data_IF_637192161803
#
_entry.id   IF_637192161803
#
_cell.length_a   1.000
_cell.length_b   1.000
_cell.length_c   1.000
_cell.angle_alpha   90.00
_cell.angle_beta   90.00
_cell.angle_gamma   90.00
#
_symmetry.space_group_name_H-M   'P 1'
#
loop_
_entity.id
_entity.type
_entity.pdbx_description
1 polymer ?
#
# COMPACT_ATOMS: atom_id res chain seq x y z
N UNK A 1 1.72 38.61 6.69
CA UNK A 1 1.62 37.48 5.42
C UNK A 1 1.35 36.17 5.30
N UNK A 2 2.69 35.91 5.54
CA UNK A 2 3.26 34.71 5.98
C UNK A 2 2.35 33.77 7.12
N UNK A 3 1.78 34.40 8.41
CA UNK A 3 0.78 33.68 9.32
C UNK A 3 -0.44 33.25 8.70
N UNK A 4 -1.28 34.59 7.78
CA UNK A 4 -2.29 34.18 7.34
C UNK A 4 -2.62 33.08 6.12
N UNK A 5 -1.26 33.17 5.33
CA UNK A 5 -1.50 31.86 4.54
C UNK A 5 -1.18 30.32 5.79
N UNK A 6 -0.53 30.36 6.19
CA UNK A 6 -0.65 29.31 7.29
C UNK A 6 -1.79 28.75 7.75
N UNK A 7 -2.93 29.64 8.36
CA UNK A 7 -3.94 29.51 8.73
C UNK A 7 -5.21 29.41 7.38
N UNK A 8 -4.94 29.68 6.78
CA UNK A 8 -5.45 29.37 5.29
C UNK A 8 -5.23 27.91 4.95
N UNK A 9 -4.09 27.57 5.20
CA UNK A 9 -3.92 26.12 5.11
C UNK A 9 -4.12 25.37 5.75
N UNK A 10 -4.21 25.65 7.08
CA UNK A 10 -4.84 24.88 8.11
C UNK A 10 -6.05 24.76 8.11
N UNK A 11 -7.01 25.62 7.67
CA UNK A 11 -8.42 25.53 7.66
C UNK A 11 -8.40 24.86 6.37
N UNK A 12 -7.88 24.72 5.44
CA UNK A 12 -8.12 23.66 4.42
C UNK A 12 -7.76 22.45 4.52
N UNK A 13 -7.11 22.02 5.19
CA UNK A 13 -6.82 20.74 5.54
C UNK A 13 -7.93 20.58 6.86
N UNK A 14 -9.03 21.26 7.14
CA UNK A 14 -9.94 20.76 8.07
C UNK A 14 -10.95 20.09 7.31
N UNK A 15 -11.01 18.69 7.26
CA UNK A 15 -12.46 18.13 6.71
C UNK A 15 -13.41 17.82 7.72
N UNK A 16 -14.65 18.34 7.60
CA UNK A 16 -15.70 18.31 8.06
C UNK A 16 -15.86 16.97 8.94
N UNK A 17 -15.70 16.77 10.42
CA UNK A 17 -16.30 15.61 10.84
C UNK A 17 -17.79 15.38 10.73
N UNK A 18 -18.37 14.40 9.75
CA UNK A 18 -19.59 14.04 9.22
C UNK A 18 -20.19 13.15 10.42
N UNK A 19 -20.73 13.80 12.11
CA UNK A 19 -21.08 13.47 13.14
C UNK A 19 -22.31 12.75 12.69
N UNK A 20 -22.00 11.09 12.62
CA UNK A 20 -23.08 10.21 12.93
C UNK A 20 -23.84 9.86 11.52
N UNK A 21 -23.78 8.70 10.74
CA UNK A 21 -24.46 7.73 10.43
C UNK A 21 -24.42 7.13 11.44
N UNK A 22 -26.38 6.67 11.89
CA UNK A 22 -26.53 5.87 13.41
C UNK A 22 -26.04 4.47 12.57
N UNK A 23 -25.30 3.24 13.28
CA UNK A 23 -25.50 2.26 12.74
C UNK A 23 -25.26 1.42 11.08
N UNK A 24 -24.07 2.29 10.50
CA UNK A 24 -23.87 1.81 9.23
C UNK A 24 -22.37 0.58 9.77
N UNK A 25 -23.21 -0.37 10.09
CA UNK A 25 -22.59 -1.72 10.27
C UNK A 25 -21.11 -1.39 9.10
N UNK A 26 -19.81 -1.78 9.63
CA UNK A 26 -18.30 -1.24 8.81
C UNK A 26 -18.72 -2.63 7.54
N UNK A 27 -19.20 -1.81 6.33
CA UNK A 27 -19.78 -2.25 5.35
C UNK A 27 -18.59 -2.68 4.20
N UNK A 28 -18.97 -3.54 3.04
CA UNK A 28 -18.38 -3.34 2.07
C UNK A 28 -17.70 -1.84 1.37
N UNK A 29 -18.69 -0.91 1.21
CA UNK A 29 -18.55 0.46 0.96
C UNK A 29 -17.36 0.91 1.64
N UNK A 30 -17.44 0.95 2.92
CA UNK A 30 -16.53 1.74 3.98
C UNK A 30 -14.74 0.89 3.73
N UNK A 31 -14.95 -0.42 3.73
CA UNK A 31 -13.61 -1.00 3.27
C UNK A 31 -13.39 -0.83 1.92
N UNK A 32 -13.96 -0.26 0.55
CA UNK A 32 -13.46 0.10 -0.59
C UNK A 32 -12.80 1.32 -0.42
N UNK A 33 -13.64 2.29 0.64
CA UNK A 33 -12.92 3.58 0.59
C UNK A 33 -11.17 3.77 1.75
N UNK A 34 -11.55 2.62 2.40
CA UNK A 34 -10.75 2.65 3.71
C UNK A 34 -9.15 2.84 2.94
N UNK A 35 -8.56 2.17 1.48
CA UNK A 35 -7.26 2.51 1.40
C UNK A 35 -7.05 3.49 0.15
N UNK A 36 -8.38 3.83 0.34
CA UNK A 36 -8.14 5.79 -0.51
C UNK A 36 -8.22 6.44 0.41
N UNK A 37 -8.42 6.71 1.71
CA UNK A 37 -8.35 7.59 2.63
C UNK A 37 -7.08 7.94 3.50
N UNK A 38 -6.26 6.07 3.59
CA UNK A 38 -5.17 6.51 4.32
C UNK A 38 -3.97 6.20 3.18
N UNK A 39 -3.50 7.34 3.47
CA UNK A 39 -2.31 7.79 2.37
C UNK A 39 -0.79 6.65 2.68
N UNK A 40 -0.73 6.09 3.81
CA UNK A 40 0.41 5.47 3.76
C UNK A 40 -0.02 3.95 2.70
N UNK A 41 -1.39 3.77 3.22
CA UNK A 41 -1.90 2.18 2.58
C UNK A 41 -2.39 2.49 0.68
N UNK A 42 -2.53 4.10 -0.01
CA UNK A 42 -2.59 4.21 -0.97
C UNK A 42 -0.94 4.16 -1.39
N UNK A 43 0.09 4.99 -1.22
CA UNK A 43 1.26 5.07 -1.50
C UNK A 43 1.66 2.98 -1.24
N UNK A 44 2.06 2.60 -0.39
CA UNK A 44 2.27 1.27 -0.59
C UNK A 44 1.89 0.43 -1.49
N UNK A 45 0.48 0.52 -1.92
CA UNK A 45 -0.16 -0.32 -2.95
C UNK A 45 0.47 0.35 -4.58
N UNK A 46 0.08 1.47 -4.45
CA UNK A 46 0.89 1.76 -5.68
C UNK A 46 2.42 1.94 -6.08
N UNK A 47 3.11 2.00 -5.37
CA UNK A 47 4.68 1.69 -5.10
C UNK A 47 4.92 0.07 -5.08
N UNK A 48 4.04 -0.96 -4.61
CA UNK A 48 4.24 -2.13 -4.49
C UNK A 48 3.54 -2.73 -6.27
N UNK A 49 2.62 -2.26 -6.75
CA UNK A 49 1.74 -2.43 -8.26
C UNK A 49 3.37 -1.72 -9.00
N UNK A 50 3.73 -0.53 -8.83
CA UNK A 50 4.73 0.08 -9.94
C UNK A 50 5.90 -1.26 -9.87
N UNK A 51 6.85 -1.19 -8.12
CA UNK A 51 7.76 -2.38 -8.68
C UNK A 51 7.27 -3.52 -9.35
N UNK A 52 6.39 -4.52 -8.65
CA UNK A 52 6.15 -5.59 -9.50
C UNK A 52 6.33 -5.44 -11.00
N UNK A 53 5.45 -5.02 -11.73
CA UNK A 53 5.42 -5.12 -13.22
C UNK A 53 7.26 -4.43 -13.59
N UNK A 54 7.95 -3.82 -12.93
CA UNK A 54 9.56 -3.90 -13.32
C UNK A 54 10.48 -4.13 -12.78
N UNK A 55 9.76 -6.18 -12.30
CA UNK A 55 11.10 -7.13 -12.29
C UNK A 55 10.91 -8.06 -13.16
N UNK A 56 9.95 -8.34 -14.26
CA UNK A 56 9.81 -9.14 -15.61
C UNK A 56 10.41 -8.00 -17.00
N UNK A 57 10.87 -6.71 -16.62
CA UNK A 57 11.09 -5.91 -17.75
C UNK A 57 12.71 -6.46 -18.77
N UNK A 58 13.60 -7.33 -18.37
CA UNK A 58 14.62 -7.73 -19.29
C UNK A 58 14.42 -9.52 -19.57
N UNK A 59 13.59 -10.23 -18.53
CA UNK A 59 13.34 -11.05 -19.87
C UNK A 59 12.64 -10.70 -21.07
N UNK A 60 13.32 -11.05 -22.12
CA UNK A 60 13.11 -11.02 -23.19
C UNK A 60 11.83 -11.44 -23.83
N UNK A 61 10.59 -11.37 -23.86
CA UNK A 61 9.97 -11.40 -24.46
C UNK A 61 9.51 -13.17 -25.31
N UNK A 62 9.72 -14.01 -24.21
CA UNK A 62 9.96 -15.27 -24.37
C UNK A 62 8.63 -16.02 -23.30
N UNK A 63 8.07 -16.13 -23.10
CA UNK A 63 6.36 -16.77 -22.30
C UNK A 63 6.92 -18.63 -22.80
N UNK A 64 8.11 -18.59 -22.61
CA UNK A 64 8.57 -19.96 -22.80
C UNK A 64 10.09 -20.23 -21.90
N UNK A 65 10.46 -19.52 -21.57
CA UNK A 65 12.07 -19.86 -20.24
C UNK A 65 11.29 -19.19 -18.74
N UNK A 66 11.12 -20.13 -18.41
CA UNK A 66 11.12 -20.32 -16.68
C UNK A 66 10.93 -19.07 -15.61
N UNK A 67 10.29 -18.33 -16.32
CA UNK A 67 10.59 -16.90 -15.18
C UNK A 67 8.80 -16.57 -14.70
N UNK A 68 8.84 -16.45 -13.57
CA UNK A 68 7.75 -16.34 -12.43
C UNK A 68 6.64 -15.56 -13.11
N UNK A 69 5.35 -15.95 -12.94
CA UNK A 69 4.15 -15.24 -13.90
C UNK A 69 4.35 -13.91 -13.63
N UNK A 70 3.61 -12.87 -14.08
CA UNK A 70 3.49 -11.81 -14.08
C UNK A 70 2.77 -10.89 -12.87
N UNK A 71 1.85 -11.92 -12.38
CA UNK A 71 0.74 -11.61 -11.25
C UNK A 71 1.42 -12.14 -10.12
N UNK A 72 2.30 -13.20 -10.34
CA UNK A 72 2.66 -13.90 -8.60
C UNK A 72 3.23 -12.68 -7.39
N UNK A 73 4.12 -12.02 -7.70
CA UNK A 73 3.99 -10.74 -6.95
C UNK A 73 2.71 -9.84 -6.26
N UNK A 74 1.65 -9.50 -7.24
CA UNK A 74 0.55 -9.15 -7.03
C UNK A 74 -0.31 -9.59 -6.07
N UNK A 75 -0.62 -11.42 -6.59
CA UNK A 75 -1.17 -12.17 -6.05
C UNK A 75 -0.64 -12.63 -4.41
N UNK A 76 0.76 -12.54 -4.35
CA UNK A 76 1.33 -13.00 -3.02
C UNK A 76 0.89 -11.48 -2.21
N UNK A 77 0.93 -10.34 -2.45
CA UNK A 77 0.55 -9.24 -1.88
C UNK A 77 -0.42 -9.36 -1.49
N UNK A 78 -1.78 -9.44 -2.13
CA UNK A 78 -3.07 -9.68 -1.91
C UNK A 78 -3.56 -10.80 -0.96
N UNK A 79 -2.99 -12.11 -0.96
CA UNK A 79 -2.87 -13.18 -0.21
C UNK A 79 -2.44 -12.79 1.56
N UNK A 80 -1.34 -12.31 1.15
CA UNK A 80 -0.61 -11.67 2.50
C UNK A 80 -0.95 -10.71 2.86
N UNK A 81 -1.75 -9.33 2.41
CA UNK A 81 -2.62 -8.56 2.92
C UNK A 81 -3.91 -9.22 3.96
N UNK A 82 -4.60 -10.46 3.03
CA UNK A 82 -5.87 -11.09 3.34
C UNK A 82 -5.44 -11.73 4.73
N UNK A 83 -4.02 -12.26 4.80
CA UNK A 83 -3.71 -13.36 5.91
C UNK A 83 -3.21 -12.26 7.43
N UNK A 84 -2.58 -11.15 7.06
CA UNK A 84 -2.73 -9.88 7.60
C UNK A 84 -3.97 -9.40 8.59
N UNK A 85 -4.72 -9.37 7.60
CA UNK A 85 -5.96 -8.72 8.11
C UNK A 85 -6.40 -9.79 8.87
N UNK A 86 -7.05 -11.39 8.55
CA UNK A 86 -7.38 -11.98 9.74
C UNK A 86 -6.72 -12.06 10.79
N UNK A 87 -5.02 -12.15 10.72
CA UNK A 87 -4.64 -11.68 12.08
C UNK A 87 -4.93 -10.68 12.89
N UNK A 88 -4.85 -9.50 12.18
CA UNK A 88 -5.76 -8.30 12.95
C UNK A 88 -6.75 -7.95 13.34
N UNK A 89 -8.01 -8.86 13.01
CA UNK A 89 -9.11 -8.97 13.07
C UNK A 89 -9.13 -10.32 14.49
N UNK A 90 -8.95 -10.80 14.33
CA UNK A 90 -8.46 -12.14 15.50
C UNK A 90 -7.69 -11.21 17.00
N UNK A 91 -7.55 -9.99 16.57
CA UNK A 91 -6.97 -9.04 18.09
C UNK A 91 -5.34 -9.68 18.02
N UNK A 92 -4.65 -9.77 17.03
CA UNK A 92 -3.56 -9.42 17.08
C UNK A 92 -2.71 -8.16 16.85
N UNK A 93 -2.10 -7.59 17.98
CA UNK A 93 -1.33 -6.77 17.85
C UNK A 93 0.53 -6.76 17.70
N UNK A 94 0.34 -5.94 16.70
CA UNK A 94 2.40 -6.09 16.66
C UNK A 94 3.40 -4.71 17.46
N UNK A 95 4.34 -5.11 17.72
CA UNK A 95 4.61 -3.90 18.13
C UNK A 95 5.11 -2.70 17.36
N UNK A 96 5.33 -1.57 17.62
CA UNK A 96 5.74 -0.67 16.16
C UNK A 96 5.01 -0.94 14.77
N UNK A 97 3.78 -1.10 14.79
CA UNK A 97 3.69 -1.30 13.75
C UNK A 97 3.10 -0.06 12.82
N UNK A 98 3.04 1.08 13.22
CA UNK A 98 2.96 2.43 12.33
C UNK A 98 4.08 2.46 11.77
N UNK A 99 5.53 2.47 12.61
CA UNK A 99 7.04 2.59 12.22
C UNK A 99 7.14 1.28 11.16
N UNK A 100 6.44 0.56 11.21
CA UNK A 100 7.05 -0.30 10.35
C UNK A 100 5.93 -0.03 8.82
N UNK A 101 5.23 0.11 9.05
CA UNK A 101 4.42 0.53 8.01
C UNK A 101 4.81 1.63 7.09
N UNK A 102 5.58 2.60 7.85
CA UNK A 102 6.06 3.73 7.42
C UNK A 102 7.15 3.48 7.04
N UNK A 103 8.07 2.32 7.47
CA UNK A 103 9.26 1.71 7.00
C UNK A 103 9.32 1.31 5.55
N UNK A 104 7.99 0.33 5.79
CA UNK A 104 7.45 0.06 4.18
C UNK A 104 7.20 0.31 3.04
N UNK A 105 6.62 1.73 3.18
CA UNK A 105 6.46 2.92 2.29
C UNK A 105 7.58 3.12 1.88
N UNK A 106 8.38 4.12 2.53
CA UNK A 106 9.89 4.29 2.15
C UNK A 106 10.79 3.35 1.18
N UNK A 107 10.49 1.98 2.09
CA UNK A 107 11.56 0.59 0.91
C UNK A 107 11.35 0.44 -0.31
N UNK A 108 9.49 0.15 -0.31
CA UNK A 108 8.75 0.51 -1.64
C UNK A 108 8.93 0.88 -2.44
N UNK A 109 9.62 2.46 -1.62
CA UNK A 109 9.78 3.96 -2.87
C UNK A 109 11.01 3.45 -3.66
N UNK A 110 11.89 3.09 -2.24
CA UNK A 110 13.52 3.11 -2.77
C UNK A 110 13.52 2.25 -3.59
N UNK A 111 13.01 1.07 -3.65
CA UNK A 111 13.19 -0.20 -4.95
C UNK A 111 12.84 0.28 -5.74
N UNK A 112 11.73 0.95 -6.40
CA UNK A 112 11.24 1.77 -6.99
C UNK A 112 12.18 2.82 -7.75
N UNK A 113 12.60 3.80 -7.48
CA UNK A 113 13.47 4.84 -7.68
C UNK A 113 14.53 4.44 -7.53
N UNK A 114 15.25 3.18 -7.77
CA UNK A 114 16.60 2.78 -7.28
C UNK A 114 16.62 1.89 -8.77
N UNK A 115 15.25 1.21 -9.20
CA UNK A 115 15.03 0.27 -10.28
C UNK A 115 15.59 -0.86 -9.25
N UNK A 116 15.47 -1.62 -8.10
CA UNK A 116 16.31 -2.52 -7.89
C UNK A 116 15.21 -3.83 -8.66
N UNK A 117 16.18 -4.82 -8.44
CA UNK A 117 15.53 -6.24 -8.93
C UNK A 117 15.76 -7.19 -8.12
N UNK A 118 15.17 -8.44 -7.56
CA UNK A 118 15.65 -9.49 -6.51
C UNK A 118 15.09 -10.76 -7.54
N UNK A 119 15.49 -11.80 -7.24
CA UNK A 119 15.26 -12.92 -7.41
C UNK A 119 13.63 -12.54 -7.14
N UNK A 120 12.70 -13.51 -7.32
CA UNK A 120 11.50 -13.96 -7.29
C UNK A 120 11.07 -14.38 -5.73
N UNK A 121 11.39 -15.48 -5.23
CA UNK A 121 11.39 -15.46 -3.98
C UNK A 121 11.87 -14.47 -3.27
N UNK A 122 12.71 -13.88 -3.25
CA UNK A 122 13.33 -12.81 -1.92
C UNK A 122 12.54 -12.01 -1.83
N UNK A 123 11.64 -11.64 -3.23
CA UNK A 123 10.71 -10.03 -4.06
C UNK A 123 9.31 -10.60 -3.04
N UNK A 124 8.86 -11.82 -3.44
CA UNK A 124 7.82 -12.22 -2.77
C UNK A 124 7.80 -12.39 -1.31
N UNK A 125 9.06 -12.92 -0.82
CA UNK A 125 9.07 -12.60 0.98
C UNK A 125 8.56 -11.34 1.42
N UNK A 126 9.63 -10.37 0.60
CA UNK A 126 9.63 -9.06 1.15
C UNK A 126 8.48 -8.32 0.68
N UNK A 127 7.86 -8.12 -0.27
CA UNK A 127 6.14 -7.82 -0.46
C UNK A 127 5.44 -8.46 0.32
N UNK A 128 5.55 -10.23 1.17
CA UNK A 128 4.54 -10.45 1.50
C UNK A 128 4.73 -10.23 3.22
N UNK A 129 5.89 -9.91 3.11
CA UNK A 129 6.37 -9.01 4.93
C UNK A 129 5.39 -7.91 5.20
N UNK A 130 5.53 -6.92 4.12
CA UNK A 130 5.25 -5.61 4.23
C UNK A 130 3.52 -5.23 3.94
N UNK A 131 3.21 -6.45 3.39
CA UNK A 131 1.65 -6.66 2.83
C UNK A 131 0.70 -7.16 4.41
N UNK A 132 1.48 -8.24 5.07
CA UNK A 132 1.18 -8.45 6.26
C UNK A 132 1.07 -7.54 7.78
N UNK A 133 2.00 -6.84 7.59
CA UNK A 133 1.81 -5.32 8.39
C UNK A 133 0.91 -4.72 8.10
N UNK A 134 0.63 -4.42 6.98
CA UNK A 134 -0.29 -3.08 6.74
C UNK A 134 -1.49 -4.13 6.41
N UNK A 135 -1.61 -5.28 5.88
CA UNK A 135 -3.04 -6.03 6.19
C UNK A 135 -3.28 -6.32 7.69
N UNK A 136 -2.68 -6.33 8.72
CA UNK A 136 -2.39 -6.40 9.99
C UNK A 136 -3.29 -5.21 10.90
N UNK A 137 -2.91 -3.84 10.37
CA UNK A 137 -3.10 -2.71 11.01
C UNK A 137 -4.79 -2.61 10.32
N UNK A 138 -4.94 -2.80 9.10
CA UNK A 138 -6.70 -2.62 8.79
C UNK A 138 -7.19 -3.70 9.45
N UNK A 139 -6.60 -4.38 9.73
CA UNK A 139 -7.98 -5.88 10.54
C UNK A 139 -7.83 -5.24 11.66
N UNK A 140 -7.04 -4.79 12.49
CA UNK A 140 -7.78 -4.15 13.85
C UNK A 140 -8.65 -2.87 13.60
N UNK A 141 -8.23 -2.15 12.32
CA UNK A 141 -9.68 -1.18 12.01
C UNK A 141 -10.85 -1.91 11.73
N UNK A 142 -10.92 -2.55 10.73
CA UNK A 142 -11.64 -3.18 10.21
C UNK A 142 -12.27 -4.58 10.82
N UNK A 143 -12.40 -4.71 11.64
CA UNK A 143 -13.28 -6.12 12.62
C UNK A 143 -14.09 -6.52 11.74
N UNK A 144 -14.66 -6.63 10.99
CA UNK A 144 -16.00 -6.98 10.21
C UNK A 144 -15.22 -7.76 8.49
N UNK A 145 -15.68 -8.68 8.14
CA UNK A 145 -15.60 -9.40 6.68
C UNK A 145 -16.28 -8.97 5.73
N UNK A 146 -17.36 -8.19 5.95
CA UNK A 146 -17.36 -7.22 4.55
C UNK A 146 -17.03 -6.69 4.20
N UNK A 147 -16.36 -5.16 5.18
CA UNK A 147 -15.00 -4.08 5.19
C UNK A 147 -13.55 -4.61 4.42
N UNK A 148 -13.71 -6.28 5.19
CA UNK A 148 -11.98 -6.69 4.86
C UNK A 148 -12.38 -7.01 3.77
N UNK A 149 -12.97 -7.53 3.15
CA UNK A 149 -13.40 -7.45 1.33
C UNK A 149 -13.26 -6.65 0.29
N UNK A 150 -14.19 -5.89 1.02
CA UNK A 150 -14.18 -4.42 0.10
C UNK A 150 -12.66 -3.97 0.08
N UNK A 151 -12.06 -4.07 0.97
CA UNK A 151 -10.54 -3.38 1.28
C UNK A 151 -9.82 -3.85 0.47
N UNK A 152 -9.58 -5.61 0.32
CA UNK A 152 -9.04 -6.27 -0.37
C UNK A 152 -8.99 -6.19 -1.83
N UNK A 153 -10.29 -5.89 -2.39
CA UNK A 153 -10.47 -5.53 -3.94
C UNK A 153 -10.31 -4.15 -3.67
N UNK A 154 -10.64 -3.31 -3.17
CA UNK A 154 -9.92 -2.08 -3.66
C UNK A 154 -8.09 -1.69 -3.72
N UNK A 155 -7.59 -2.43 -2.69
CA UNK A 155 -6.50 -2.81 -2.90
C UNK A 155 -5.65 -3.51 -4.12
N UNK A 156 -6.16 -4.60 -4.49
CA UNK A 156 -6.25 -5.16 -5.90
C UNK A 156 -5.99 -4.07 -6.79
N UNK A 157 -7.18 -3.61 -7.14
CA UNK A 157 -7.46 -2.33 -8.02
C UNK A 157 -6.09 -1.33 -8.00
N UNK A 158 -5.65 -1.19 -7.03
CA UNK A 158 -4.63 0.69 -6.57
C UNK A 158 -3.63 -0.42 -7.07
N UNK A 159 -3.19 -2.02 -6.47
CA UNK A 159 -2.16 -2.49 -6.93
C UNK A 159 -1.81 -2.94 -8.43
N UNK A 160 -3.34 -3.36 -9.15
CA UNK A 160 -3.09 -3.13 -10.70
C UNK A 160 -2.88 -1.42 -11.63
N UNK A 161 -3.41 -0.49 -10.84
CA UNK A 161 -3.56 0.79 -10.76
C UNK A 161 -1.90 1.78 -10.91
N UNK A 162 -1.00 0.91 -9.83
CA UNK A 162 0.31 0.49 -9.46
C UNK A 162 1.32 0.16 -11.14
N UNK A 163 0.84 -0.79 -10.90
CA UNK A 163 1.37 -1.54 -12.33
C UNK A 163 1.16 -1.02 -13.37
N UNK A 164 0.15 -0.57 -14.01
CA UNK A 164 0.15 0.56 -15.50
C UNK A 164 1.27 1.65 -14.56
N UNK A 165 1.11 2.76 -14.08
CA UNK A 165 2.12 3.35 -13.39
C UNK A 165 3.62 3.21 -13.67
N UNK A 166 3.88 1.86 -13.24
CA UNK A 166 4.77 1.30 -13.59
C UNK A 166 5.66 1.30 -14.85
N UNK A 167 4.58 1.30 -15.93
CA UNK A 167 5.21 1.06 -17.16
C UNK A 167 6.03 2.80 -17.74
N UNK A 168 4.80 3.87 -17.46
CA UNK A 168 5.65 4.83 -17.70
C UNK A 168 6.92 5.26 -17.22
N UNK A 169 7.55 6.26 -18.45
CA UNK A 169 9.00 6.85 -18.00
C UNK A 169 9.26 7.64 -16.66
N UNK A 170 8.12 7.93 -15.48
CA UNK A 170 8.11 8.65 -14.60
C UNK A 170 8.44 7.63 -13.20
N UNK A 171 8.10 6.19 -13.44
CA UNK A 171 8.01 5.42 -12.44
C UNK A 171 8.92 5.42 -10.98
N UNK A 172 10.68 6.01 -11.85
CA UNK A 172 11.06 5.88 -10.83
C UNK A 172 11.56 7.27 -9.33
N UNK A 173 10.91 8.73 -10.47
CA UNK A 173 10.56 9.73 -9.91
C UNK A 173 9.37 9.45 -8.80
N UNK A 174 8.13 8.67 -9.45
CA UNK A 174 7.42 8.55 -8.43
C UNK A 174 7.83 7.48 -7.35
N UNK A 175 8.72 6.49 -7.71
CA UNK A 175 9.55 5.63 -6.11
C UNK A 175 10.33 6.94 -5.59
N UNK A 176 10.89 7.62 -6.20
CA UNK A 176 11.36 8.84 -5.42
C UNK A 176 10.48 9.95 -4.19
N UNK A 177 9.64 9.70 -4.79
CA UNK A 177 8.51 10.67 -4.24
C UNK A 177 7.71 10.06 -2.86
N UNK A 178 7.56 8.79 -3.19
CA UNK A 178 6.93 7.65 -2.52
C UNK A 178 8.00 7.36 -1.05
N UNK A 179 9.58 6.85 -1.38
CA UNK A 179 10.38 7.21 -0.59
C UNK A 179 10.87 8.25 0.13
N UNK A 180 10.43 9.44 0.05
CA UNK A 180 10.47 10.91 0.98
C UNK A 180 9.36 10.72 1.99
N UNK A 181 8.07 10.29 1.01
CA UNK A 181 7.00 10.50 2.31
C UNK A 181 7.21 9.45 3.32
N UNK A 182 7.38 7.96 2.92
CA UNK A 182 7.58 7.25 3.74
C UNK A 182 8.65 7.78 4.68
N UNK A 183 9.72 8.37 4.45
CA UNK A 183 10.71 8.38 5.79
C UNK A 183 9.88 10.00 6.11
N UNK A 184 9.36 10.62 5.78
CA UNK A 184 8.42 11.67 6.26
C UNK A 184 7.72 11.17 7.46
N UNK A 185 6.81 9.76 6.74
CA UNK A 185 6.05 9.85 8.32
C UNK A 185 7.22 8.73 9.40
N UNK A 186 7.98 7.89 9.05
CA UNK A 186 8.68 7.61 10.21
C UNK A 186 9.76 8.78 11.10
N UNK A 187 9.80 9.84 10.67
CA UNK A 187 10.53 10.83 11.32
C UNK A 187 9.42 12.28 12.28
N UNK A 188 7.80 11.83 12.21
CA UNK A 188 6.90 12.45 12.46
C UNK A 188 6.05 11.40 13.32
N UNK A 189 6.80 10.01 13.56
CA UNK A 189 5.89 8.76 14.47
C UNK A 189 6.79 8.44 15.73
#
# INVERSE_FOLDING_TARGET
MKKLFSAAILLAASVPALAHPGHAEMGIVDGLLHPLTGIDHLLALLAAGIWSVRQGRREGLNLRSGGTHPLVLPAVFVAAMGAGAAAGMAGLHIPGLESGIALTVMLTGVLVAAAVRLPAWAGAMLLGSFAILHGNAHGLELPHAASAAGYLGMSALLLGAGRLAGRLPLARIAGGAIAAAGLGMLALN
#
